data_IF_756018494463
#
_entry.id   IF_756018494463
#
_cell.length_a   1.000
_cell.length_b   1.000
_cell.length_c   1.000
_cell.angle_alpha   90.00
_cell.angle_beta   90.00
_cell.angle_gamma   90.00
#
_symmetry.space_group_name_H-M   'P 1'
#
loop_
_entity.id
_entity.type
_entity.pdbx_description
1 polymer ?
#
# COMPACT_ATOMS: atom_id res chain seq x y z
N UNK A 1 -17.81 51.29 -28.78
CA UNK A 1 -18.96 51.77 -28.27
C UNK A 1 -18.93 50.69 -27.37
N UNK A 2 -19.06 51.41 -25.96
CA UNK A 2 -19.05 50.51 -24.37
C UNK A 2 -20.36 50.19 -24.30
N UNK A 3 -20.89 49.37 -23.58
CA UNK A 3 -21.59 48.63 -22.53
C UNK A 3 -22.67 47.99 -22.34
N UNK A 4 -23.57 47.48 -21.66
CA UNK A 4 -23.24 46.85 -20.41
C UNK A 4 -23.65 45.71 -19.98
N UNK A 5 -23.39 44.83 -19.28
CA UNK A 5 -23.98 43.81 -18.08
C UNK A 5 -24.87 43.15 -18.10
N UNK A 6 -25.37 41.88 -17.88
CA UNK A 6 -25.79 40.97 -16.71
C UNK A 6 -25.29 39.83 -15.94
N UNK A 7 -24.61 39.94 -14.69
CA UNK A 7 -24.92 38.80 -13.85
C UNK A 7 -25.75 38.14 -13.41
N UNK A 8 -25.89 36.94 -13.33
CA UNK A 8 -27.01 36.44 -12.07
C UNK A 8 -26.21 35.31 -11.92
N UNK A 9 -25.96 35.17 -10.21
CA UNK A 9 -25.58 34.40 -9.87
C UNK A 9 -26.82 33.46 -9.22
N UNK A 10 -27.50 32.41 -9.50
CA UNK A 10 -27.92 32.38 -7.90
C UNK A 10 -27.59 30.76 -7.28
N UNK A 11 -26.81 30.76 -5.98
CA UNK A 11 -26.66 29.95 -5.01
C UNK A 11 -27.91 28.88 -4.76
N UNK A 12 -28.37 27.71 -5.01
CA UNK A 12 -29.24 27.26 -3.62
C UNK A 12 -28.90 25.69 -3.03
N UNK A 13 -28.56 26.13 -1.73
CA UNK A 13 -28.39 25.52 -0.58
C UNK A 13 -29.56 25.00 0.29
N UNK A 14 -30.01 23.75 0.16
CA UNK A 14 -30.93 23.19 1.02
C UNK A 14 -30.49 21.71 1.38
N UNK A 15 -30.22 21.80 2.92
CA UNK A 15 -30.79 21.34 4.04
C UNK A 15 -31.24 19.99 3.88
N UNK A 16 -31.05 18.69 4.49
CA UNK A 16 -30.75 18.10 5.47
C UNK A 16 -32.70 17.52 6.24
N UNK A 17 -32.33 16.13 5.72
CA UNK A 17 -33.92 15.51 6.58
C UNK A 17 -33.11 13.77 7.11
N UNK A 18 -32.52 14.18 8.19
CA UNK A 18 -32.48 12.61 8.83
C UNK A 18 -34.40 11.96 9.49
N UNK A 19 -34.24 10.58 10.02
CA UNK A 19 -34.51 10.14 11.02
C UNK A 19 -36.03 9.40 10.02
N UNK A 20 -36.25 7.89 10.82
CA UNK A 20 -36.27 6.83 11.21
C UNK A 20 -37.29 5.67 11.67
N UNK A 21 -36.15 4.51 11.46
CA UNK A 21 -37.40 3.35 11.87
C UNK A 21 -36.45 2.49 12.37
N UNK A 22 -37.19 2.01 13.89
CA UNK A 22 -36.10 1.08 15.04
C UNK A 22 -37.72 0.63 15.16
N UNK A 23 -37.79 -1.41 15.34
CA UNK A 23 -37.87 -1.39 16.65
C UNK A 23 -37.75 -3.22 16.54
N UNK A 24 -36.67 -3.86 17.27
CA UNK A 24 -37.29 -4.71 18.48
C UNK A 24 -37.43 -6.26 17.89
N UNK A 25 -37.06 -7.60 18.23
CA UNK A 25 -36.27 -7.91 19.79
C UNK A 25 -36.97 -9.13 19.62
N UNK A 26 -35.90 -10.24 21.02
CA UNK A 26 -36.28 -11.47 21.58
C UNK A 26 -36.35 -12.58 20.91
N UNK A 27 -36.06 -13.50 21.23
CA UNK A 27 -35.16 -14.25 21.97
C UNK A 27 -34.88 -15.63 21.62
N UNK A 28 -33.59 -17.00 22.48
CA UNK A 28 -34.06 -17.11 23.70
C UNK A 28 -32.68 -17.89 24.00
N UNK A 29 -32.22 -18.01 25.18
CA UNK A 29 -31.35 -19.35 25.23
C UNK A 29 -32.14 -20.10 26.07
N UNK A 30 -31.39 -21.32 26.00
CA UNK A 30 -31.28 -21.90 27.78
C UNK A 30 -30.07 -22.66 27.28
N UNK A 31 -29.28 -22.57 28.57
CA UNK A 31 -27.90 -23.14 29.47
C UNK A 31 -28.73 -24.85 29.18
N UNK A 32 -27.58 -25.94 29.58
CA UNK A 32 -27.53 -26.57 30.45
C UNK A 32 -26.29 -27.21 30.72
N UNK A 33 -25.99 -27.89 31.89
CA UNK A 33 -24.72 -28.48 32.58
C UNK A 33 -24.11 -29.45 32.88
N UNK A 34 -23.42 -30.33 32.78
CA UNK A 34 -22.53 -30.90 33.90
C UNK A 34 -22.67 -32.71 33.42
N UNK A 35 -22.45 -33.69 34.45
CA UNK A 35 -20.86 -34.01 35.08
C UNK A 35 -19.91 -35.27 34.44
N UNK A 36 -18.91 -35.02 35.14
CA UNK A 36 -17.67 -36.51 34.30
C UNK A 36 -18.27 -37.57 34.63
N UNK A 37 -17.37 -38.80 35.57
CA UNK A 37 -15.68 -38.69 34.84
C UNK A 37 -15.07 -40.05 34.26
N UNK A 38 -13.87 -39.86 34.38
CA UNK A 38 -12.96 -41.11 34.85
C UNK A 38 -11.97 -41.04 34.44
N UNK A 39 -10.56 -40.83 35.41
CA UNK A 39 -9.09 -41.10 34.93
C UNK A 39 -8.86 -42.67 35.05
N UNK A 40 -8.16 -43.67 34.58
CA UNK A 40 -6.26 -43.96 35.38
C UNK A 40 -5.44 -43.84 34.70
N UNK A 41 -4.21 -43.35 35.42
CA UNK A 41 -2.94 -43.59 35.57
C UNK A 41 -2.23 -44.44 34.34
N UNK A 42 -1.45 -43.76 34.21
CA UNK A 42 -0.03 -43.67 34.15
C UNK A 42 0.80 -44.77 33.55
N UNK A 43 1.47 -45.18 32.35
CA UNK A 43 2.85 -45.66 32.08
C UNK A 43 3.70 -45.20 31.81
N UNK A 44 4.71 -45.13 31.88
CA UNK A 44 6.31 -44.94 31.71
C UNK A 44 7.82 -45.05 30.69
N UNK A 45 8.27 -43.87 30.35
CA UNK A 45 9.29 -43.97 29.57
C UNK A 45 9.52 -44.50 28.09
N UNK A 46 10.43 -44.47 27.30
CA UNK A 46 11.84 -43.94 27.59
C UNK A 46 12.17 -42.21 26.57
N UNK A 47 12.52 -41.19 27.32
CA UNK A 47 13.51 -39.91 26.26
C UNK A 47 14.23 -40.80 25.32
N UNK A 48 14.26 -40.28 23.65
CA UNK A 48 15.47 -40.18 23.54
C UNK A 48 15.77 -39.12 22.29
N UNK A 49 16.93 -38.42 23.24
CA UNK A 49 17.47 -37.25 22.37
C UNK A 49 18.41 -38.09 21.21
N UNK A 50 18.58 -37.49 20.01
CA UNK A 50 19.04 -37.59 19.04
C UNK A 50 20.71 -37.00 19.47
N UNK A 51 22.07 -37.64 19.21
CA UNK A 51 23.11 -36.47 19.70
C UNK A 51 23.59 -35.15 18.83
N UNK A 52 23.98 -34.24 19.32
CA UNK A 52 24.33 -33.21 18.72
C UNK A 52 25.82 -33.77 18.35
N UNK A 53 26.50 -33.30 17.03
CA UNK A 53 27.71 -33.60 16.73
C UNK A 53 28.67 -32.66 17.59
N UNK A 54 29.91 -33.02 17.71
CA UNK A 54 30.58 -32.45 18.37
C UNK A 54 31.75 -31.48 17.23
N UNK A 55 31.73 -30.13 17.20
CA UNK A 55 31.71 -29.10 16.65
C UNK A 55 32.88 -28.76 17.66
N UNK A 56 34.32 -27.86 17.21
CA UNK A 56 35.39 -27.39 17.76
C UNK A 56 35.26 -26.32 18.42
N UNK A 57 35.44 -26.08 19.87
CA UNK A 57 35.07 -25.10 20.10
C UNK A 57 35.84 -23.38 19.54
N UNK A 58 34.75 -22.35 19.07
CA UNK A 58 35.09 -21.22 18.98
C UNK A 58 36.72 -20.64 19.59
N UNK A 59 37.07 -19.60 18.32
CA UNK A 59 38.43 -19.15 18.76
C UNK A 59 38.33 -18.01 20.03
N UNK A 60 39.14 -18.58 21.30
CA UNK A 60 39.14 -17.32 22.73
C UNK A 60 39.37 -16.10 22.02
N UNK A 61 38.66 -14.82 22.36
CA UNK A 61 39.19 -13.72 22.18
C UNK A 61 40.71 -13.40 22.83
N UNK A 62 41.81 -13.31 22.67
CA UNK A 62 43.21 -13.05 23.08
C UNK A 62 42.81 -12.40 24.17
N UNK A 63 43.42 -13.34 25.05
CA UNK A 63 43.63 -12.43 26.95
C UNK A 63 44.66 -11.32 26.58
N UNK A 64 43.87 -10.61 26.79
CA UNK A 64 44.90 -8.65 26.55
C UNK A 64 45.58 -8.65 28.30
N UNK A 65 46.30 -8.69 28.94
CA UNK A 65 46.61 -8.40 30.58
C UNK A 65 46.21 -7.47 30.79
N UNK A 66 45.88 -7.04 32.12
CA UNK A 66 45.46 -6.08 33.10
C UNK A 66 46.49 -5.69 33.19
N UNK A 67 46.04 -3.88 32.89
CA UNK A 67 47.04 -2.92 33.96
C UNK A 67 46.19 -1.15 33.02
N UNK A 68 45.23 -1.26 34.08
CA UNK A 68 45.03 0.90 34.24
C UNK A 68 43.78 0.72 33.18
N UNK A 69 42.96 2.09 33.38
CA UNK A 69 42.06 2.81 34.04
C UNK A 69 40.69 2.38 33.41
N UNK A 70 40.25 1.76 32.98
CA UNK A 70 39.06 0.89 32.04
C UNK A 70 38.00 1.02 32.89
N UNK A 71 38.03 0.70 34.10
CA UNK A 71 37.01 0.40 35.07
C UNK A 71 36.41 1.62 35.71
N UNK A 72 37.23 2.89 35.95
CA UNK A 72 36.56 4.21 36.48
C UNK A 72 35.79 5.00 35.47
N UNK A 73 36.32 4.54 34.01
CA UNK A 73 35.36 5.29 32.89
C UNK A 73 34.17 4.36 32.82
N UNK A 74 34.06 3.04 32.91
CA UNK A 74 32.96 2.06 32.93
C UNK A 74 32.20 2.27 34.02
N UNK A 75 32.13 2.61 35.16
CA UNK A 75 31.56 2.99 36.17
C UNK A 75 30.58 4.83 35.59
N UNK A 76 31.62 5.36 35.61
CA UNK A 76 31.25 6.90 35.12
C UNK A 76 29.63 6.62 33.64
N UNK A 77 30.10 5.65 32.79
CA UNK A 77 29.48 5.67 31.80
C UNK A 77 27.78 4.78 32.55
N UNK A 78 28.37 3.73 33.32
CA UNK A 78 27.20 3.49 33.95
C UNK A 78 25.86 3.87 34.53
N UNK A 79 26.69 5.29 35.31
CA UNK A 79 26.00 5.95 35.95
C UNK A 79 25.92 7.65 35.23
N UNK A 80 25.97 7.40 33.96
CA UNK A 80 25.17 8.19 32.91
C UNK A 80 23.90 8.50 33.28
N UNK A 81 23.23 9.84 32.95
CA UNK A 81 22.29 9.94 32.86
C UNK A 81 21.43 9.40 31.70
N UNK A 82 20.43 8.92 31.61
CA UNK A 82 19.59 8.60 30.41
C UNK A 82 19.55 9.20 29.17
N UNK A 83 19.33 11.02 29.48
CA UNK A 83 19.13 11.86 28.73
C UNK A 83 20.70 12.34 28.27
N UNK A 84 22.13 12.09 28.51
CA UNK A 84 23.69 11.74 27.91
C UNK A 84 23.62 10.51 27.29
N UNK A 85 22.99 9.73 27.00
CA UNK A 85 23.28 8.17 26.88
C UNK A 85 23.31 8.42 25.20
N UNK A 86 22.66 9.31 24.56
CA UNK A 86 22.84 9.89 22.74
C UNK A 86 23.95 10.24 22.59
N UNK A 87 25.16 10.83 23.87
CA UNK A 87 26.53 11.16 23.41
C UNK A 87 27.48 9.89 23.05
N UNK A 88 26.92 8.72 23.50
CA UNK A 88 27.05 6.91 23.19
C UNK A 88 26.56 6.64 21.69
N UNK A 89 25.58 7.51 21.34
CA UNK A 89 25.26 6.21 19.98
C UNK A 89 26.59 6.72 18.89
N UNK A 90 26.19 5.59 18.00
CA UNK A 90 27.01 5.53 16.83
C UNK A 90 26.95 6.92 15.79
N UNK A 91 26.33 7.51 15.96
CA UNK A 91 25.54 8.75 14.73
C UNK A 91 25.93 10.03 15.64
N UNK A 92 26.77 9.84 16.73
CA UNK A 92 26.52 11.15 17.53
C UNK A 92 27.21 12.16 16.79
N UNK A 93 28.38 12.21 16.07
CA UNK A 93 28.97 13.21 15.01
C UNK A 93 28.10 13.99 14.36
N UNK A 94 26.80 12.76 13.75
CA UNK A 94 25.69 13.50 12.74
C UNK A 94 25.21 14.37 13.54
N UNK A 95 24.48 13.78 14.81
CA UNK A 95 23.76 14.81 15.60
C UNK A 95 24.35 15.39 16.87
N UNK A 96 25.65 15.96 16.54
CA UNK A 96 26.28 16.70 17.75
C UNK A 96 25.80 17.89 17.95
N UNK A 97 25.01 18.78 16.50
CA UNK A 97 24.85 20.19 16.73
C UNK A 97 23.15 20.24 17.27
N UNK A 98 22.73 19.14 17.36
CA UNK A 98 21.45 18.63 17.88
C UNK A 98 21.47 19.00 19.56
N UNK A 99 22.25 18.77 20.22
CA UNK A 99 22.58 19.38 21.72
C UNK A 99 22.56 20.61 22.16
N UNK A 100 21.79 20.46 23.25
CA UNK A 100 22.56 22.23 24.28
C UNK A 100 23.06 22.19 24.03
N UNK A 101 23.41 23.49 25.00
CA UNK A 101 24.90 23.48 25.66
C UNK A 101 24.68 22.98 27.00
N UNK A 102 23.65 22.74 27.65
CA UNK A 102 23.74 22.24 28.98
C UNK A 102 23.71 20.97 29.32
N UNK A 103 23.55 20.09 27.64
CA UNK A 103 23.75 18.53 27.72
C UNK A 103 25.49 18.58 27.61
N UNK A 104 26.17 19.25 26.97
CA UNK A 104 28.22 19.39 26.52
C UNK A 104 28.24 19.65 27.94
N UNK A 105 27.77 20.62 29.13
CA UNK A 105 28.44 21.14 30.44
C UNK A 105 27.93 20.07 31.61
N UNK A 106 26.83 18.98 31.28
CA UNK A 106 26.35 17.95 31.82
C UNK A 106 27.32 16.85 31.52
N UNK A 107 27.34 16.26 30.52
CA UNK A 107 28.51 15.52 30.32
C UNK A 107 30.05 15.61 30.57
N UNK A 108 30.45 17.17 30.43
CA UNK A 108 32.00 17.41 30.84
C UNK A 108 31.58 17.48 32.42
N UNK A 109 31.15 17.99 32.90
CA UNK A 109 30.88 17.77 34.16
C UNK A 109 31.18 16.72 34.90
N UNK A 110 30.14 15.24 34.50
CA UNK A 110 29.80 14.09 35.23
C UNK A 110 31.84 13.28 34.52
N UNK A 111 32.63 13.45 33.44
CA UNK A 111 33.21 13.04 33.43
C UNK A 111 34.35 13.49 33.67
N UNK A 112 34.36 14.79 34.11
CA UNK A 112 35.84 15.44 34.66
C UNK A 112 34.99 17.12 35.48
N UNK A 113 34.51 16.45 37.08
CA UNK A 113 33.76 17.51 38.05
C UNK A 113 34.77 18.88 38.27
N UNK A 114 36.12 18.90 37.76
CA UNK A 114 36.72 20.32 37.76
C UNK A 114 36.89 20.77 36.38
N UNK A 115 36.31 20.35 35.43
CA UNK A 115 35.84 21.56 34.31
C UNK A 115 35.99 22.90 34.52
N UNK A 116 36.05 23.64 33.50
CA UNK A 116 36.46 25.08 33.32
C UNK A 116 34.93 25.67 32.63
N UNK A 117 34.73 24.70 31.82
CA UNK A 117 33.29 24.58 31.11
C UNK A 117 31.91 25.08 31.83
N UNK A 118 31.12 26.14 31.14
CA UNK A 118 30.03 26.49 32.15
C UNK A 118 28.86 26.33 30.83
N UNK A 119 27.37 26.07 31.69
CA UNK A 119 26.75 25.77 30.74
C UNK A 119 26.45 27.10 29.29
N UNK A 120 27.02 28.54 29.78
CA UNK A 120 27.11 29.50 29.43
C UNK A 120 28.36 30.04 28.41
N UNK A 121 29.20 29.29 28.32
CA UNK A 121 29.72 29.11 27.33
C UNK A 121 29.05 28.95 25.60
N UNK A 122 30.09 29.59 24.72
CA UNK A 122 29.69 29.08 23.43
C UNK A 122 29.77 27.55 23.03
N UNK A 123 28.69 27.26 22.03
CA UNK A 123 28.91 26.07 22.40
C UNK A 123 29.95 25.29 21.47
N UNK A 124 30.55 26.04 20.68
CA UNK A 124 32.12 25.69 19.99
C UNK A 124 32.62 25.19 20.75
N UNK A 125 32.71 26.14 21.70
CA UNK A 125 33.75 25.98 23.19
C UNK A 125 33.77 24.53 23.51
N UNK A 126 32.18 24.19 24.03
CA UNK A 126 31.71 23.43 24.63
C UNK A 126 32.03 21.95 23.67
N UNK A 127 31.92 22.07 22.76
CA UNK A 127 32.17 20.76 21.93
C UNK A 127 33.85 20.78 21.83
N UNK A 128 34.22 21.30 21.68
CA UNK A 128 36.05 21.51 21.74
C UNK A 128 36.22 20.75 22.89
N UNK A 129 35.88 21.18 23.79
CA UNK A 129 36.54 20.82 25.40
C UNK A 129 35.95 19.21 25.19
N UNK A 130 34.69 18.81 24.86
CA UNK A 130 34.26 17.27 25.35
C UNK A 130 35.23 16.81 23.88
N UNK A 131 35.07 17.21 22.64
CA UNK A 131 35.79 16.03 21.91
C UNK A 131 37.10 16.01 22.35
N UNK A 132 38.22 16.74 22.87
CA UNK A 132 39.52 16.71 23.35
C UNK A 132 39.44 15.73 24.49
N UNK A 133 38.51 16.03 25.54
CA UNK A 133 38.75 15.75 26.78
C UNK A 133 37.94 14.04 27.32
N UNK A 134 36.49 14.23 26.42
CA UNK A 134 35.72 13.26 26.85
C UNK A 134 35.00 12.07 25.68
N UNK A 135 35.40 12.82 24.40
CA UNK A 135 35.01 11.72 23.48
C UNK A 135 36.12 10.62 23.20
N UNK A 136 37.52 10.66 23.32
CA UNK A 136 38.94 9.81 23.58
C UNK A 136 37.97 8.75 24.66
N UNK A 137 37.52 9.31 25.99
CA UNK A 137 37.12 8.36 27.45
C UNK A 137 35.97 7.35 26.71
N UNK A 138 34.87 8.24 25.79
CA UNK A 138 33.35 7.19 25.73
C UNK A 138 33.89 6.42 24.34
N UNK A 139 34.52 6.74 23.60
CA UNK A 139 34.53 6.27 22.12
C UNK A 139 34.79 4.55 22.01
N UNK A 140 35.31 3.79 23.47
CA UNK A 140 35.69 2.35 22.86
C UNK A 140 34.67 1.86 23.44
N UNK A 141 32.92 2.85 24.06
CA UNK A 141 32.01 2.13 24.37
C UNK A 141 30.85 3.06 23.73
N UNK A 142 30.88 3.14 22.61
CA UNK A 142 29.88 3.89 21.50
C UNK A 142 29.34 2.76 21.27
N UNK A 143 28.03 3.15 21.55
CA UNK A 143 27.13 1.60 20.50
C UNK A 143 27.41 1.05 19.70
N UNK A 144 27.52 0.29 19.21
CA UNK A 144 27.41 -0.56 17.43
C UNK A 144 26.67 -0.02 16.44
N UNK A 145 27.03 0.48 15.71
CA UNK A 145 26.22 0.66 14.47
C UNK A 145 24.68 0.12 14.65
N UNK A 146 23.27 0.97 14.20
CA UNK A 146 22.07 -0.19 14.27
C UNK A 146 22.69 -1.10 13.22
N UNK A 147 21.55 -1.86 13.54
CA UNK A 147 21.94 -3.30 12.29
C UNK A 147 20.88 -2.48 11.50
N UNK A 148 21.63 -2.40 10.31
CA UNK A 148 21.15 -2.19 8.86
C UNK A 148 19.78 -2.84 8.51
N UNK A 149 18.92 -1.95 8.61
CA UNK A 149 17.41 -2.16 8.20
C UNK A 149 17.02 -3.48 7.55
N UNK A 150 17.07 -4.82 8.28
CA UNK A 150 17.02 -5.85 7.08
C UNK A 150 15.95 -5.80 5.91
N UNK A 151 16.90 -6.07 4.97
CA UNK A 151 16.12 -5.52 3.39
C UNK A 151 15.09 -6.85 3.78
N UNK A 152 13.93 -6.77 3.71
CA UNK A 152 13.24 -7.57 3.60
C UNK A 152 12.55 -7.38 2.13
N UNK A 153 13.23 -7.85 1.55
CA UNK A 153 12.49 -7.74 0.08
C UNK A 153 11.02 -8.33 0.03
N UNK A 154 10.48 -8.31 0.92
CA UNK A 154 8.83 -8.88 1.03
C UNK A 154 8.18 -7.45 1.36
N UNK A 155 7.80 -7.08 0.18
CA UNK A 155 7.07 -5.55 0.07
C UNK A 155 5.50 -5.76 1.22
N UNK A 156 5.94 -4.59 2.01
CA UNK A 156 4.55 -4.34 2.94
C UNK A 156 3.19 -4.73 1.81
N UNK A 157 2.79 -5.47 1.14
CA UNK A 157 1.42 -5.28 1.10
C UNK A 157 0.79 -6.95 1.13
N UNK A 158 1.27 -7.36 2.97
CA UNK A 158 0.29 -8.92 2.87
C UNK A 158 -1.04 -8.78 3.00
N UNK A 159 -1.39 -7.94 3.56
CA UNK A 159 -2.80 -7.47 3.81
C UNK A 159 -3.37 -6.49 2.44
N UNK A 160 -3.28 -6.60 1.17
CA UNK A 160 -3.84 -5.98 0.36
C UNK A 160 -5.06 -7.14 -0.34
N UNK A 161 -5.93 -6.29 -0.04
CA UNK A 161 -7.18 -7.21 -0.42
C UNK A 161 -7.87 -6.69 -1.90
N UNK A 162 -7.40 -6.71 -3.27
CA UNK A 162 -7.91 -6.24 -4.60
C UNK A 162 -9.53 -5.61 -4.75
N UNK A 163 -10.59 -6.90 -3.77
CA UNK A 163 -11.46 -7.09 -3.93
C UNK A 163 -12.26 -6.06 -2.71
N UNK A 164 -11.72 -5.36 -1.91
CA UNK A 164 -11.45 -4.01 -1.32
C UNK A 164 -12.45 -3.27 -1.79
N UNK A 165 -13.88 -2.65 -0.95
CA UNK A 165 -14.20 -1.40 -1.47
C UNK A 165 -12.85 0.04 -1.86
N UNK A 166 -11.96 -0.30 -0.33
CA UNK A 166 -10.61 0.27 -0.54
C UNK A 166 -9.89 0.38 -1.49
N UNK A 167 -9.94 -0.46 -2.51
CA UNK A 167 -8.66 -0.86 -3.46
C UNK A 167 -8.74 0.03 -4.35
N UNK A 168 -8.13 0.74 -4.27
CA UNK A 168 -7.74 1.72 -5.42
C UNK A 168 -7.06 1.26 -7.02
N UNK A 169 -7.15 1.85 -8.01
CA UNK A 169 -6.79 1.14 -9.51
C UNK A 169 -5.26 1.74 -9.51
N UNK A 170 -4.65 2.92 -8.86
CA UNK A 170 -3.47 2.94 -9.00
C UNK A 170 -2.62 1.53 -8.15
N UNK A 171 -3.15 1.45 -6.82
CA UNK A 171 -2.70 0.26 -6.11
C UNK A 171 -2.69 -0.86 -6.87
N UNK A 172 -3.54 -1.22 -7.43
CA UNK A 172 -4.10 -2.45 -8.36
C UNK A 172 -2.84 -2.68 -9.23
N UNK A 173 -2.59 -1.34 -10.28
CA UNK A 173 -1.61 -1.05 -11.35
C UNK A 173 -0.48 -1.37 -10.41
N UNK A 174 -0.14 -1.07 -9.71
CA UNK A 174 1.54 -0.65 -8.68
C UNK A 174 1.66 -2.42 -8.51
N UNK A 175 0.82 -3.05 -8.35
CA UNK A 175 0.91 -4.23 -7.55
C UNK A 175 0.91 -5.93 -9.07
N UNK A 176 0.40 -5.30 -10.35
CA UNK A 176 0.42 -5.91 -11.61
C UNK A 176 1.82 -5.72 -11.75
N UNK A 177 2.54 -4.08 -11.75
CA UNK A 177 3.62 -3.99 -12.51
C UNK A 177 4.77 -4.59 -11.81
N UNK A 178 4.72 -4.71 -10.00
CA UNK A 178 5.30 -5.50 -9.03
C UNK A 178 5.63 -7.02 -9.80
N UNK A 179 4.96 -6.91 -10.24
CA UNK A 179 4.50 -8.71 -10.33
C UNK A 179 5.49 -8.72 -11.60
N UNK A 180 4.94 -8.12 -12.56
CA UNK A 180 5.36 -8.24 -14.20
C UNK A 180 5.18 -7.47 -14.48
N UNK A 181 6.46 -6.29 -14.96
CA UNK A 181 7.06 -5.24 -15.63
C UNK A 181 6.36 -5.17 -16.83
N UNK A 182 6.29 -5.88 -17.08
CA UNK A 182 6.42 -6.14 -18.90
C UNK A 182 4.38 -6.06 -19.49
N UNK A 183 3.53 -5.91 -18.81
CA UNK A 183 2.22 -5.77 -18.53
C UNK A 183 1.85 -4.30 -19.17
N UNK A 184 1.44 -4.25 -20.59
CA UNK A 184 0.91 -2.97 -20.74
C UNK A 184 -0.71 -2.59 -20.60
N UNK A 185 -0.91 -1.96 -19.62
CA UNK A 185 -1.83 -1.29 -18.76
C UNK A 185 -2.45 0.10 -19.50
N UNK A 186 -3.40 0.11 -20.31
CA UNK A 186 -4.01 1.40 -20.92
C UNK A 186 -4.72 2.29 -19.72
N UNK A 187 -4.60 3.54 -19.82
CA UNK A 187 -5.12 4.81 -18.91
C UNK A 187 -6.72 4.69 -18.76
N UNK A 188 -6.80 4.02 -20.15
CA UNK A 188 -8.84 4.09 -19.60
C UNK A 188 -9.35 2.42 -18.76
N UNK A 189 -7.98 1.45 -18.68
CA UNK A 189 -8.56 0.19 -18.00
C UNK A 189 -9.28 0.71 -16.83
N UNK A 190 -10.51 -0.22 -16.71
CA UNK A 190 -11.47 -0.15 -15.37
C UNK A 190 -11.05 -0.75 -14.64
N UNK A 191 -11.36 -0.75 -13.06
CA UNK A 191 -11.49 -1.31 -11.59
C UNK A 191 -11.49 -2.92 -12.16
N UNK A 192 -12.76 -3.35 -12.51
CA UNK A 192 -12.99 -4.44 -12.58
C UNK A 192 -12.08 -5.13 -13.95
N UNK A 193 -11.57 -4.29 -14.92
CA UNK A 193 -10.77 -5.39 -15.62
C UNK A 193 -9.55 -5.25 -15.17
N UNK A 194 -8.79 -4.92 -14.66
CA UNK A 194 -7.47 -4.80 -13.79
C UNK A 194 -7.56 -6.15 -12.68
N UNK A 195 -8.55 -6.25 -12.18
CA UNK A 195 -8.68 -7.29 -11.28
C UNK A 195 -8.66 -8.96 -12.11
N UNK A 196 -9.09 -8.64 -13.47
CA UNK A 196 -8.79 -9.50 -14.24
C UNK A 196 -6.82 -10.03 -14.75
N UNK A 197 -6.80 -9.01 -15.02
CA UNK A 197 -4.58 -8.88 -15.08
C UNK A 197 -4.52 -9.05 -13.43
N UNK A 198 -5.02 -8.66 -12.57
CA UNK A 198 -4.72 -9.36 -11.37
C UNK A 198 -4.40 -10.97 -10.92
N UNK A 199 -5.62 -11.04 -11.05
CA UNK A 199 -5.71 -12.57 -11.32
C UNK A 199 -4.42 -13.59 -11.99
N UNK A 200 -4.53 -13.05 -13.16
CA UNK A 200 -3.78 -13.74 -14.04
C UNK A 200 -1.89 -13.81 -13.77
N UNK A 201 -1.79 -12.40 -13.48
CA UNK A 201 -0.32 -12.19 -13.00
C UNK A 201 0.23 -12.06 -11.32
N UNK A 202 -0.91 -12.08 -10.33
CA UNK A 202 -0.41 -11.59 -9.33
C UNK A 202 -1.23 -12.93 -8.14
N UNK A 203 -2.33 -13.65 -8.39
CA UNK A 203 -3.25 -14.05 -7.52
C UNK A 203 -4.51 -15.09 -8.49
N UNK A 204 -3.86 -16.16 -9.12
CA UNK A 204 -4.54 -17.29 -10.01
C UNK A 204 -5.79 -18.01 -9.77
N UNK A 205 -5.60 -17.92 -8.09
CA UNK A 205 -6.81 -18.58 -7.25
C UNK A 205 -7.67 -17.27 -7.05
N UNK A 206 -7.65 -15.99 -7.29
CA UNK A 206 -8.95 -15.02 -7.10
C UNK A 206 -9.68 -15.27 -7.68
N UNK A 207 -10.85 -15.38 -6.84
CA UNK A 207 -12.45 -16.16 -7.18
C UNK A 207 -13.09 -14.45 -7.33
N UNK A 208 -13.18 -13.41 -8.85
CA UNK A 208 -14.08 -12.88 -8.90
C UNK A 208 -15.34 -12.75 -8.85
N UNK A 209 -16.19 -11.92 -7.85
CA UNK A 209 -17.77 -12.12 -7.68
C UNK A 209 -18.62 -11.72 -9.01
N UNK A 210 -19.13 -12.50 -9.42
CA UNK A 210 -19.56 -12.09 -10.93
C UNK A 210 -19.05 -12.83 -12.51
N UNK A 211 -17.84 -13.03 -11.78
CA UNK A 211 -17.06 -14.03 -12.93
C UNK A 211 -17.69 -15.14 -14.01
N UNK A 212 -17.99 -14.42 -15.11
CA UNK A 212 -18.51 -15.76 -16.12
C UNK A 212 -17.61 -15.58 -17.37
N UNK A 213 -17.48 -17.02 -17.75
CA UNK A 213 -16.24 -16.73 -18.94
C UNK A 213 -17.56 -16.51 -20.34
N UNK A 214 -18.46 -16.22 -19.98
CA UNK A 214 -19.20 -15.24 -21.56
C UNK A 214 -19.69 -14.18 -20.82
N UNK A 215 -19.55 -13.28 -21.75
CA UNK A 215 -20.05 -11.75 -21.70
C UNK A 215 -21.51 -11.91 -21.74
N UNK A 216 -22.31 -11.38 -20.67
CA UNK A 216 -23.52 -11.19 -20.55
C UNK A 216 -24.05 -10.30 -22.02
N UNK A 217 -25.31 -11.12 -22.50
CA UNK A 217 -26.08 -10.43 -23.81
C UNK A 217 -26.50 -8.85 -23.39
N UNK A 218 -25.68 -7.66 -23.73
CA UNK A 218 -25.97 -6.29 -23.61
C UNK A 218 -27.40 -6.14 -23.50
N UNK A 219 -27.55 -4.86 -22.82
CA UNK A 219 -29.16 -4.49 -22.78
C UNK A 219 -29.57 -3.78 -23.90
N UNK A 220 -30.64 -3.43 -24.81
CA UNK A 220 -31.11 -3.12 -25.78
C UNK A 220 -31.98 -1.72 -25.21
N UNK A 221 -31.37 -0.35 -25.64
CA UNK A 221 -31.62 1.07 -24.69
C UNK A 221 -32.37 1.50 -25.78
N UNK A 222 -33.28 2.38 -25.41
CA UNK A 222 -34.52 3.52 -26.54
C UNK A 222 -33.27 4.36 -27.01
N UNK A 223 -33.84 4.78 -28.45
CA UNK A 223 -33.39 5.59 -29.55
C UNK A 223 -32.78 6.84 -28.68
N UNK A 224 -33.72 7.30 -27.93
CA UNK A 224 -32.81 8.65 -26.74
C UNK A 224 -31.49 8.38 -26.14
N UNK A 225 -31.70 6.98 -25.62
CA UNK A 225 -30.40 6.82 -24.73
C UNK A 225 -28.94 6.50 -25.79
N UNK A 226 -29.51 6.03 -26.81
CA UNK A 226 -28.21 5.24 -27.29
C UNK A 226 -26.70 6.30 -27.54
N UNK A 227 -26.88 7.45 -27.38
CA UNK A 227 -25.90 8.33 -27.76
C UNK A 227 -24.86 8.33 -26.46
N UNK A 228 -25.78 7.97 -25.34
CA UNK A 228 -25.14 7.82 -24.20
C UNK A 228 -23.97 6.56 -23.61
N UNK A 229 -24.69 5.73 -24.82
CA UNK A 229 -23.25 4.88 -24.37
C UNK A 229 -21.65 4.72 -25.20
N UNK A 230 -21.30 4.19 -24.85
CA UNK A 230 -19.80 4.12 -25.11
C UNK A 230 -19.40 3.37 -25.63
N UNK A 231 -18.52 3.75 -27.07
CA UNK A 231 -18.32 3.12 -28.13
C UNK A 231 -18.00 1.24 -28.56
N UNK A 232 -17.50 0.65 -26.84
CA UNK A 232 -17.68 -0.35 -26.35
C UNK A 232 -18.45 -1.35 -26.68
N UNK A 233 -19.59 -0.75 -25.98
CA UNK A 233 -20.69 -1.01 -25.60
C UNK A 233 -21.86 -0.96 -27.12
N UNK A 234 -21.63 0.18 -27.88
CA UNK A 234 -22.49 0.10 -29.04
C UNK A 234 -21.84 -1.15 -30.04
N UNK A 235 -20.49 -1.50 -30.21
CA UNK A 235 -20.03 -2.59 -30.64
C UNK A 235 -20.49 -3.93 -30.21
N UNK A 236 -20.70 -4.15 -28.62
CA UNK A 236 -20.69 -5.25 -28.30
C UNK A 236 -22.30 -5.72 -28.55
N UNK A 237 -22.66 -4.37 -28.16
CA UNK A 237 -24.66 -4.94 -29.10
C UNK A 237 -24.82 -4.82 -30.38
N UNK A 238 -24.13 -4.16 -31.28
CA UNK A 238 -24.19 -4.68 -32.66
C UNK A 238 -23.44 -6.08 -33.31
N UNK A 239 -22.66 -6.51 -32.39
CA UNK A 239 -21.94 -7.97 -32.58
C UNK A 239 -22.95 -8.34 -32.55
N UNK A 240 -23.55 -8.53 -31.07
CA UNK A 240 -24.54 -9.57 -30.71
C UNK A 240 -26.05 -9.64 -31.45
N UNK A 241 -26.30 -8.31 -31.63
CA UNK A 241 -28.16 -8.48 -31.90
C UNK A 241 -27.59 -8.39 -33.69
N UNK A 242 -26.81 -8.11 -34.43
CA UNK A 242 -27.03 -7.86 -35.90
C UNK A 242 -25.31 -8.33 -36.08
N UNK A 243 -25.57 -9.84 -36.00
CA UNK A 243 -23.81 -10.18 -36.80
C UNK A 243 -23.80 -10.27 -37.85
N UNK A 244 -24.45 -10.16 -38.58
CA UNK A 244 -24.55 -10.27 -40.31
C UNK A 244 -24.00 -8.71 -40.56
N UNK A 245 -23.42 -7.59 -39.84
CA UNK A 245 -23.23 -5.89 -40.00
C UNK A 245 -21.53 -6.47 -39.70
N UNK A 246 -20.89 -6.05 -40.92
CA UNK A 246 -19.23 -5.87 -40.41
C UNK A 246 -18.79 -4.58 -40.67
N UNK A 247 -18.63 -3.83 -39.79
CA UNK A 247 -18.63 -2.46 -39.20
C UNK A 247 -16.96 -2.25 -39.63
N UNK A 248 -16.82 -1.24 -40.55
CA UNK A 248 -15.26 -0.76 -40.99
C UNK A 248 -14.84 0.30 -40.07
N UNK A 249 -13.69 -0.38 -39.87
CA UNK A 249 -12.50 0.23 -38.18
C UNK A 249 -12.35 1.74 -38.87
N UNK A 250 -11.90 2.05 -40.32
CA UNK A 250 -11.26 3.43 -40.78
C UNK A 250 -12.41 4.67 -40.28
N UNK A 251 -13.55 4.75 -40.58
CA UNK A 251 -14.62 5.45 -40.65
C UNK A 251 -15.21 4.91 -38.79
N UNK A 252 -14.51 4.12 -38.18
CA UNK A 252 -15.51 3.68 -36.69
C UNK A 252 -15.46 4.96 -35.79
N UNK A 253 -16.57 5.85 -36.07
CA UNK A 253 -16.71 7.01 -34.91
C UNK A 253 -17.56 6.75 -34.37
N UNK A 254 -18.07 7.03 -32.83
CA UNK A 254 -18.93 6.93 -31.87
C UNK A 254 -20.35 7.35 -32.79
N UNK A 255 -20.55 8.63 -33.26
CA UNK A 255 -21.89 8.89 -34.10
C UNK A 255 -22.28 7.74 -35.38
N UNK A 256 -21.06 7.11 -35.90
CA UNK A 256 -20.97 5.69 -36.51
C UNK A 256 -21.88 5.17 -35.74
N UNK A 257 -21.39 4.31 -34.72
CA UNK A 257 -21.65 3.00 -34.21
C UNK A 257 -23.22 4.03 -33.95
N UNK A 258 -23.48 4.52 -33.06
CA UNK A 258 -25.00 5.21 -32.80
C UNK A 258 -26.10 4.80 -34.01
N UNK A 259 -25.70 5.84 -34.84
CA UNK A 259 -26.55 5.37 -36.40
C UNK A 259 -26.62 3.87 -36.71
N UNK A 260 -25.90 3.01 -37.07
CA UNK A 260 -25.54 1.76 -37.25
C UNK A 260 -26.75 1.04 -36.20
N UNK A 261 -26.13 1.75 -34.86
CA UNK A 261 -27.31 0.87 -34.12
C UNK A 261 -28.46 1.06 -33.87
N UNK A 262 -29.05 2.32 -33.95
CA UNK A 262 -30.64 2.61 -34.73
C UNK A 262 -30.68 2.11 -36.06
N UNK A 263 -30.00 1.82 -36.74
CA UNK A 263 -30.42 1.17 -38.16
C UNK A 263 -30.83 -0.66 -38.06
N UNK A 264 -29.51 -0.99 -37.09
CA UNK A 264 -29.86 -2.10 -36.78
C UNK A 264 -30.75 -3.46 -35.82
N UNK A 265 -30.01 -2.11 -34.54
CA UNK A 265 -30.45 -2.94 -33.70
C UNK A 265 -31.76 -2.34 -32.94
N UNK A 266 -32.24 -1.14 -33.36
CA UNK A 266 -33.45 -0.86 -33.31
C UNK A 266 -34.70 -0.60 -34.54
N UNK A 267 -33.98 -0.86 -35.71
CA UNK A 267 -34.74 -1.36 -36.55
C UNK A 267 -35.40 -0.38 -37.52
N UNK A 268 -34.73 1.25 -36.62
CA UNK A 268 -35.10 2.92 -37.08
C UNK A 268 -34.29 3.31 -38.79
N UNK A 269 -35.28 3.94 -39.01
CA UNK A 269 -34.55 5.19 -40.48
C UNK A 269 -33.65 5.23 -39.48
N UNK A 270 -32.26 6.34 -40.27
CA UNK A 270 -31.70 6.81 -40.24
C UNK A 270 -31.81 7.70 -41.57
N UNK A 271 -31.35 9.27 -41.29
CA UNK A 271 -31.37 10.20 -42.54
C UNK A 271 -30.14 9.48 -43.66
N UNK A 272 -30.50 9.60 -44.72
CA UNK A 272 -29.56 9.14 -45.96
C UNK A 272 -28.12 10.10 -46.00
N UNK A 273 -26.79 9.34 -46.16
CA UNK A 273 -25.68 10.41 -46.15
C UNK A 273 -24.85 10.00 -44.36
N UNK A 274 -26.07 9.84 -43.92
CA UNK A 274 -25.07 9.53 -42.26
C UNK A 274 -24.45 8.11 -42.43
N UNK A 275 -24.82 6.81 -42.85
CA UNK A 275 -24.54 5.95 -43.40
C UNK A 275 -24.45 5.44 -45.03
N UNK A 276 -23.28 4.87 -45.74
CA UNK A 276 -23.29 4.28 -46.57
C UNK A 276 -22.46 2.74 -46.62
N UNK A 277 -23.41 2.30 -46.78
CA UNK A 277 -22.98 0.38 -47.01
C UNK A 277 -21.72 0.73 -48.07
N UNK A 278 -20.40 -0.10 -47.83
CA UNK A 278 -19.81 -0.44 -48.45
C UNK A 278 -18.27 0.44 -47.96
N UNK A 279 -18.41 2.08 -47.64
CA UNK A 279 -17.73 2.92 -46.35
C UNK A 279 -17.93 2.49 -45.43
N UNK A 280 -19.08 2.47 -44.29
CA UNK A 280 -19.31 2.81 -42.72
C UNK A 280 -19.25 1.41 -42.44
N UNK A 281 -19.92 0.45 -42.95
CA UNK A 281 -20.19 -0.72 -43.15
C UNK A 281 -20.82 -1.83 -44.40
N UNK A 282 -20.29 -3.32 -44.35
CA UNK A 282 -21.01 -4.24 -44.87
C UNK A 282 -21.70 -5.36 -44.40
N UNK A 283 -22.61 -5.81 -45.54
CA UNK A 283 -23.27 -7.11 -44.72
C UNK A 283 -22.56 -8.21 -45.12
N UNK A 284 -22.23 -8.83 -44.10
CA UNK A 284 -22.25 -10.33 -44.32
C UNK A 284 -23.00 -10.90 -45.06
N UNK A 285 -22.88 -12.40 -45.58
CA UNK A 285 -23.96 -13.15 -46.54
C UNK A 285 -24.19 -13.93 -45.22
N UNK A 286 -25.68 -13.88 -45.51
CA UNK A 286 -26.48 -14.62 -44.62
C UNK A 286 -25.96 -16.23 -44.85
N UNK A 287 -25.84 -17.47 -44.24
CA UNK A 287 -24.77 -18.17 -44.72
C UNK A 287 -26.65 -19.10 -45.61
N UNK A 288 -26.36 -19.46 -46.91
CA UNK A 288 -26.63 -19.93 -47.79
C UNK A 288 -27.43 -21.19 -46.99
#
# INVERSE_FOLDING_TARGET
MFGPILYIEMTNKSKKKNSPTGRMSTGTSPSDLKPGPNQPQAASLPLHHPPLPTGPPPPQPPLQNPTEPLNATYFKIQTLPDILHSFLDHDYEEKKESYKNIDYYRILSHFNPATLSRPNHRKDKLIADFIKNVLPLIKPYQLPPPPLPMQTEQSTRKDFNPLSKRAKREDLMSVIWDSDSSVVIPKAATSNGLLYLYKEHVNKDLQIPGDTPFIKPPNVVRRAEVKTLLMEELRLTLQDQAPHVFIHSIPMSHTVLVNLYIKFVLDETVPPGLLVRGFHYSLLRENA
#
